data_IF_077523833103
#
_entry.id   IF_077523833103
#
_cell.length_a   1.000
_cell.length_b   1.000
_cell.length_c   1.000
_cell.angle_alpha   90.00
_cell.angle_beta   90.00
_cell.angle_gamma   90.00
#
_symmetry.space_group_name_H-M   'P 1'
#
loop_
_entity.id
_entity.type
_entity.pdbx_description
1 polymer ?
#
# COMPACT_ATOMS: atom_id res chain seq x y z
N UNK A 1 -36.29 7.95 -9.34
CA UNK A 1 -36.42 7.20 -8.26
C UNK A 1 -35.36 6.54 -9.05
N UNK A 2 -34.38 6.32 -8.45
CA UNK A 2 -33.79 5.74 -7.02
C UNK A 2 -33.04 6.55 -6.39
N UNK A 3 -33.08 6.89 -5.13
CA UNK A 3 -31.95 7.72 -4.19
C UNK A 3 -30.71 6.73 -3.89
N UNK A 4 -29.98 6.93 -4.19
CA UNK A 4 -28.52 6.26 -3.03
C UNK A 4 -28.19 7.35 -2.31
N UNK A 5 -28.64 7.71 -1.43
CA UNK A 5 -28.31 8.55 -0.22
C UNK A 5 -27.24 7.80 0.50
N UNK A 6 -26.03 7.79 0.51
CA UNK A 6 -24.41 6.92 0.73
C UNK A 6 -24.62 8.34 1.85
N UNK A 7 -24.50 8.30 3.14
CA UNK A 7 -23.95 9.08 4.14
C UNK A 7 -22.59 8.28 3.96
N UNK A 8 -21.43 9.02 3.22
CA UNK A 8 -19.79 8.82 3.46
C UNK A 8 -19.57 9.18 4.81
N UNK A 9 -19.97 8.61 5.55
CA UNK A 9 -19.68 8.78 7.29
C UNK A 9 -17.99 8.28 7.22
N UNK A 10 -17.13 8.88 7.44
CA UNK A 10 -15.96 8.93 7.53
C UNK A 10 -15.23 7.98 6.50
N UNK A 11 -14.65 9.31 5.24
CA UNK A 11 -13.72 8.80 4.47
C UNK A 11 -12.20 8.88 5.24
N UNK A 12 -12.47 7.21 5.79
CA UNK A 12 -11.38 6.41 6.51
C UNK A 12 -9.66 7.10 5.30
N UNK A 13 -8.97 7.88 5.38
CA UNK A 13 -8.00 8.12 4.49
C UNK A 13 -6.71 7.09 4.78
N UNK A 14 -7.07 6.57 3.55
CA UNK A 14 -6.03 5.08 3.05
C UNK A 14 -4.47 5.95 2.23
N UNK A 15 -3.71 5.71 2.92
CA UNK A 15 -2.09 5.91 2.58
C UNK A 15 -1.64 4.59 1.65
N UNK A 16 -1.48 4.59 0.35
CA UNK A 16 -0.55 3.71 -0.52
C UNK A 16 0.59 4.23 -0.45
N UNK A 17 1.71 2.91 -0.21
CA UNK A 17 2.96 3.06 0.22
C UNK A 17 3.77 1.86 -0.54
N UNK A 18 5.11 2.54 -1.64
CA UNK A 18 5.80 0.95 -1.63
C UNK A 18 7.19 1.20 -0.88
N UNK A 19 7.97 -0.39 -0.57
CA UNK A 19 9.04 -0.03 -0.31
C UNK A 19 9.78 -1.06 -1.16
N UNK A 20 11.23 -1.02 -1.11
CA UNK A 20 12.17 -1.85 -2.00
C UNK A 20 12.91 -2.47 -1.46
N UNK A 21 13.44 -3.90 -1.64
CA UNK A 21 14.31 -4.58 -1.45
C UNK A 21 14.84 -5.59 -2.33
N UNK A 22 16.30 -5.87 -1.84
CA UNK A 22 17.04 -7.00 -2.12
C UNK A 22 16.70 -7.87 -2.24
N UNK A 23 17.58 -9.55 -2.45
CA UNK A 23 17.34 -9.76 -2.55
C UNK A 23 17.37 -10.93 -1.17
N UNK A 24 18.35 -10.51 -0.57
CA UNK A 24 18.05 -11.17 0.93
C UNK A 24 16.81 -10.62 1.61
N UNK A 25 15.98 -9.41 1.34
CA UNK A 25 14.80 -8.61 1.76
C UNK A 25 15.29 -7.67 2.37
N UNK A 26 16.31 -6.77 2.34
CA UNK A 26 16.91 -5.63 3.29
C UNK A 26 16.29 -4.47 2.33
N UNK A 27 16.49 -3.70 2.92
CA UNK A 27 15.66 -2.03 1.97
C UNK A 27 16.61 -1.75 1.77
N UNK A 28 16.59 -1.31 0.07
CA UNK A 28 17.43 -0.62 -0.57
C UNK A 28 16.59 0.47 -1.50
N UNK A 29 17.51 1.55 -1.97
CA UNK A 29 16.92 2.40 -3.12
C UNK A 29 16.21 1.52 -4.38
N UNK A 30 15.39 2.16 -4.88
CA UNK A 30 14.59 1.62 -6.10
C UNK A 30 15.12 0.80 -7.20
N UNK A 31 17.08 1.78 -7.38
CA UNK A 31 17.25 1.38 -8.48
C UNK A 31 18.25 0.21 -8.00
N UNK A 32 18.13 -0.60 -6.72
CA UNK A 32 19.31 -1.77 -6.72
C UNK A 32 17.77 -3.14 -6.01
N UNK A 33 17.19 -2.09 -6.24
CA UNK A 33 15.73 -3.11 -5.67
C UNK A 33 15.24 -4.26 -6.82
N UNK A 34 15.12 -6.15 -6.31
CA UNK A 34 14.60 -7.01 -6.98
C UNK A 34 13.50 -7.01 -6.63
N UNK A 35 13.09 -6.67 -4.90
CA UNK A 35 11.53 -6.52 -4.77
C UNK A 35 11.11 -5.95 -4.64
N UNK A 36 9.26 -5.76 -4.42
CA UNK A 36 9.02 -4.27 -4.25
C UNK A 36 7.96 -4.28 -3.35
N UNK A 37 7.75 -4.25 -2.15
CA UNK A 37 6.21 -4.16 -1.28
C UNK A 37 5.35 -2.98 -1.65
N UNK A 38 4.33 -3.24 -2.18
CA UNK A 38 2.79 -2.36 -1.95
C UNK A 38 2.47 -2.41 -0.76
N UNK A 39 2.11 -1.51 -0.33
CA UNK A 39 0.83 -1.53 1.04
C UNK A 39 -0.10 -0.24 1.14
N UNK A 40 -1.10 -0.62 1.84
CA UNK A 40 -1.94 0.26 1.69
C UNK A 40 -2.48 0.23 3.58
N UNK A 41 -2.20 1.42 4.08
CA UNK A 41 -2.65 2.10 5.25
C UNK A 41 -3.80 2.77 5.76
N UNK A 42 -4.08 2.23 6.72
CA UNK A 42 -5.22 3.17 7.22
C UNK A 42 -4.54 4.16 8.51
N UNK A 43 -5.23 5.68 8.58
CA UNK A 43 -4.90 7.04 9.22
C UNK A 43 -4.34 6.84 10.61
N UNK A 44 -4.01 5.46 11.00
CA UNK A 44 -3.81 4.94 12.39
C UNK A 44 -2.62 4.00 12.32
N UNK A 45 -1.82 3.95 11.05
CA UNK A 45 -0.97 3.44 10.45
C UNK A 45 -1.58 1.79 10.21
N UNK A 46 -2.45 1.11 10.37
CA UNK A 46 -3.21 -0.14 10.43
C UNK A 46 -2.79 -0.72 9.01
N UNK A 47 -2.13 -1.98 8.88
CA UNK A 47 -2.04 -2.25 7.74
C UNK A 47 -3.12 -2.63 7.18
N UNK A 48 -3.83 -2.39 5.82
CA UNK A 48 -5.25 -3.00 5.28
C UNK A 48 -4.44 -3.94 4.02
N UNK A 49 -4.03 -3.96 3.66
CA UNK A 49 -3.33 -4.52 2.32
C UNK A 49 -1.89 -4.75 2.59
N UNK A 50 -1.47 -5.57 1.39
CA UNK A 50 0.04 -5.82 1.37
C UNK A 50 0.22 -7.00 0.03
N UNK A 51 0.83 -6.53 -1.01
CA UNK A 51 1.25 -6.81 -2.04
C UNK A 51 2.83 -7.17 -2.13
N UNK A 52 3.33 -8.29 -2.57
CA UNK A 52 4.88 -8.46 -2.84
C UNK A 52 5.29 -9.42 -4.37
N UNK A 53 6.23 -7.91 -5.11
CA UNK A 53 6.44 -8.72 -6.21
C UNK A 53 7.72 -8.62 -6.83
N UNK A 54 8.49 -9.44 -7.79
CA UNK A 54 9.57 -9.06 -8.34
C UNK A 54 9.78 -8.47 -9.30
N UNK A 55 10.97 -7.50 -9.27
CA UNK A 55 11.25 -6.22 -10.24
C UNK A 55 12.48 -6.63 -11.19
N UNK A 56 11.66 -7.31 -12.24
CA UNK A 56 12.84 -7.85 -13.45
C UNK A 56 12.85 -6.33 -14.26
#
# INVERSE_FOLDING_TARGET
MLKSNENIGSSRSVRSEIRYFDDELNPVSRDKATWAVFREVDDKGNLLFEAQGFID
#
